data_IF_411920275278
#
_entry.id   IF_411920275278
#
_cell.length_a   1.000
_cell.length_b   1.000
_cell.length_c   1.000
_cell.angle_alpha   90.00
_cell.angle_beta   90.00
_cell.angle_gamma   90.00
#
_symmetry.space_group_name_H-M   'P 1'
#
loop_
_entity.id
_entity.type
_entity.pdbx_description
1 polymer ?
#
# COMPACT_ATOMS: atom_id res chain seq x y z
N UNK A 1 -23.08 2.87 6.52
CA UNK A 1 -23.23 3.59 5.17
C UNK A 1 -22.06 2.89 4.36
N UNK A 2 -22.64 2.73 3.11
CA UNK A 2 -21.61 2.31 1.87
C UNK A 2 -20.89 3.31 1.05
N UNK A 3 -21.54 4.48 1.33
CA UNK A 3 -21.23 6.01 0.53
C UNK A 3 -19.26 6.03 0.97
N UNK A 4 -18.78 6.00 1.91
CA UNK A 4 -17.81 5.91 2.67
C UNK A 4 -16.50 5.21 1.74
N UNK A 5 -17.38 3.64 2.44
CA UNK A 5 -16.46 2.71 1.53
C UNK A 5 -16.23 2.92 -0.19
N UNK A 6 -17.22 2.99 -0.34
CA UNK A 6 -17.30 3.46 -2.07
C UNK A 6 -16.36 4.42 -2.62
N UNK A 7 -16.26 5.71 -1.54
CA UNK A 7 -15.19 7.06 -1.94
C UNK A 7 -13.90 6.19 -1.92
N UNK A 8 -13.54 5.29 -0.58
CA UNK A 8 -12.63 4.77 -0.32
C UNK A 8 -12.01 3.85 -1.74
N UNK A 9 -12.81 3.22 -2.25
CA UNK A 9 -12.87 1.46 -3.33
C UNK A 9 -12.36 2.47 -4.51
N UNK A 10 -12.94 3.81 -4.56
CA UNK A 10 -12.80 4.62 -5.73
C UNK A 10 -11.62 5.16 -6.06
N UNK A 11 -11.16 5.84 -4.65
CA UNK A 11 -9.76 6.21 -4.37
C UNK A 11 -8.44 5.29 -5.01
N UNK A 12 -8.82 4.23 -4.45
CA UNK A 12 -8.13 2.80 -4.64
C UNK A 12 -7.52 2.79 -5.47
N UNK A 13 -8.83 2.91 -6.84
CA UNK A 13 -9.09 2.37 -7.99
C UNK A 13 -7.72 3.70 -8.96
N UNK A 14 -8.32 4.86 -8.66
CA UNK A 14 -7.25 5.89 -9.30
C UNK A 14 -6.36 6.15 -8.53
N UNK A 15 -6.07 5.81 -7.71
CA UNK A 15 -4.33 6.48 -7.06
C UNK A 15 -3.76 4.92 -6.57
N UNK A 16 -2.72 4.96 -7.43
CA UNK A 16 -2.42 3.38 -7.15
C UNK A 16 -1.08 3.88 -6.79
N UNK A 17 -0.33 5.09 -6.47
CA UNK A 17 1.25 4.98 -5.81
C UNK A 17 0.75 6.17 -4.69
N UNK A 18 0.75 5.28 -3.77
CA UNK A 18 0.88 6.20 -2.30
C UNK A 18 2.45 5.90 -1.34
N UNK A 19 2.17 6.61 -0.37
CA UNK A 19 3.48 6.33 0.63
C UNK A 19 3.32 4.99 1.76
N UNK A 20 4.00 3.81 2.05
CA UNK A 20 3.90 3.24 3.07
C UNK A 20 5.09 3.25 3.96
N UNK A 21 4.86 3.75 5.40
CA UNK A 21 5.36 4.17 7.03
C UNK A 21 5.59 2.80 7.23
N UNK A 22 6.60 2.84 7.67
CA UNK A 22 7.03 1.41 8.33
C UNK A 22 7.71 1.59 9.76
N UNK A 23 8.16 0.64 11.10
CA UNK A 23 9.12 0.84 11.46
C UNK A 23 10.14 0.57 11.62
N UNK A 24 11.14 0.99 11.77
CA UNK A 24 12.47 0.63 11.97
C UNK A 24 13.46 0.95 13.43
N UNK A 25 13.52 0.51 14.15
CA UNK A 25 14.35 0.58 15.56
C UNK A 25 13.42 1.56 16.32
N UNK A 26 12.35 2.02 16.40
CA UNK A 26 11.06 2.56 16.83
C UNK A 26 11.46 3.70 16.12
N UNK A 27 11.87 4.50 14.89
CA UNK A 27 11.68 4.80 13.94
C UNK A 27 10.80 5.09 12.80
N UNK A 28 10.05 6.07 12.39
CA UNK A 28 9.09 5.88 11.10
C UNK A 28 10.12 6.32 10.04
N UNK A 29 9.72 5.17 8.71
CA UNK A 29 10.65 5.08 7.65
C UNK A 29 9.21 5.21 6.68
N UNK A 30 8.98 6.19 5.78
CA UNK A 30 8.29 6.27 4.53
C UNK A 30 8.98 6.53 3.45
N UNK A 31 8.48 5.72 2.11
CA UNK A 31 8.88 5.67 0.99
C UNK A 31 7.34 5.49 -0.07
N UNK A 32 7.58 5.88 -1.22
CA UNK A 32 6.36 6.00 -2.17
C UNK A 32 6.47 4.08 -2.85
N UNK A 33 4.85 4.01 -2.79
CA UNK A 33 4.77 2.42 -3.78
C UNK A 33 3.44 2.06 -4.32
N UNK A 34 3.79 1.48 -4.84
CA UNK A 34 2.94 1.24 -5.62
C UNK A 34 2.08 0.24 -5.79
N UNK A 35 0.76 0.56 -5.35
CA UNK A 35 -0.40 -0.43 -4.26
C UNK A 35 -1.63 -0.57 -5.24
N UNK A 36 -2.35 -2.20 -5.01
CA UNK A 36 -3.08 -3.22 -5.62
C UNK A 36 -3.98 -2.70 -4.28
N UNK A 37 -4.97 -3.51 -4.54
CA UNK A 37 -6.17 -3.81 -3.63
C UNK A 37 -6.88 -4.94 -3.86
N UNK A 38 -7.87 -5.84 -3.30
CA UNK A 38 -8.63 -6.60 -3.45
C UNK A 38 -9.71 -6.41 -2.24
N UNK A 39 -10.89 -5.79 -2.79
CA UNK A 39 -11.82 -5.01 -1.50
C UNK A 39 -10.64 -3.79 -0.61
N UNK A 40 -10.91 -3.97 0.57
CA UNK A 40 -10.21 -3.01 1.25
C UNK A 40 -9.14 -3.38 1.38
N UNK A 41 -8.47 -4.29 1.43
CA UNK A 41 -7.15 -4.80 1.46
C UNK A 41 -6.29 -4.33 0.74
N UNK A 42 -5.11 -3.41 1.08
CA UNK A 42 -4.02 -3.31 0.47
C UNK A 42 -2.96 -4.82 0.09
N UNK A 43 -2.46 -4.16 -1.23
CA UNK A 43 -0.90 -5.14 -1.66
C UNK A 43 -0.38 -4.21 -2.01
N UNK A 44 1.16 -4.04 -1.94
CA UNK A 44 2.34 -4.08 -2.20
C UNK A 44 3.08 -4.93 -2.35
N UNK A 45 3.82 -4.49 -3.84
CA UNK A 45 5.13 -5.51 -4.68
C UNK A 45 6.70 -4.43 -4.13
N UNK A 46 7.34 -6.03 -3.61
CA UNK A 46 8.59 -5.08 -3.14
C UNK A 46 9.59 -6.13 -3.62
N UNK A 47 10.84 -6.09 -3.27
CA UNK A 47 12.39 -7.00 -3.56
C UNK A 47 12.35 -7.54 -2.23
N UNK A 48 12.66 -8.95 -1.97
CA UNK A 48 13.27 -9.29 -0.93
C UNK A 48 14.78 -8.87 -0.50
N UNK A 49 15.39 -8.33 -1.31
CA UNK A 49 16.90 -7.62 -0.54
C UNK A 49 16.02 -5.91 -0.09
N UNK A 50 15.14 -5.46 -0.08
CA UNK A 50 14.61 -4.63 0.91
C UNK A 50 14.61 -4.59 2.54
N UNK A 51 14.63 -3.56 2.93
CA UNK A 51 14.10 -3.95 4.61
C UNK A 51 13.13 -3.49 5.00
N UNK A 52 12.53 -3.40 4.23
CA UNK A 52 10.99 -3.63 4.31
C UNK A 52 10.22 -5.06 5.12
N UNK A 53 10.45 -6.12 4.22
CA UNK A 53 10.19 -7.20 4.70
C UNK A 53 10.30 -7.54 6.71
N UNK A 54 11.99 -7.34 6.89
CA UNK A 54 12.24 -7.35 7.92
C UNK A 54 11.83 -6.77 8.77
N UNK A 55 11.54 -5.45 8.40
CA UNK A 55 10.94 -4.49 9.09
C UNK A 55 9.57 -4.57 9.79
N UNK A 56 9.29 -4.95 8.82
CA UNK A 56 7.30 -5.62 9.11
C UNK A 56 7.39 -6.76 9.86
N UNK A 57 8.41 -7.86 10.07
CA UNK A 57 8.78 -8.78 10.91
C UNK A 57 8.70 -8.59 11.66
N UNK A 58 10.00 -7.78 12.47
CA UNK A 58 10.02 -6.87 13.92
C UNK A 58 8.33 -5.88 14.04
N UNK A 59 7.96 -5.15 13.18
CA UNK A 59 6.93 -4.74 13.84
C UNK A 59 5.89 -4.13 12.65
N UNK A 60 4.69 -5.28 12.56
CA UNK A 60 3.63 -5.09 11.88
C UNK A 60 2.94 -3.89 11.07
N UNK A 61 3.06 -3.08 12.55
CA UNK A 61 2.45 -1.79 12.11
C UNK A 61 2.76 -0.92 10.88
N UNK A 62 1.87 -0.73 9.96
CA UNK A 62 2.17 0.12 8.82
C UNK A 62 0.71 1.41 8.60
N UNK A 63 1.32 2.16 8.17
CA UNK A 63 0.34 3.54 8.06
C UNK A 63 0.64 3.50 6.42
N UNK A 64 -0.35 3.85 5.51
CA UNK A 64 -0.74 4.23 4.32
C UNK A 64 -1.41 5.47 3.92
N UNK A 65 -0.86 6.21 2.76
CA UNK A 65 -1.49 7.53 2.38
C UNK A 65 -1.67 7.55 0.82
N UNK A 66 -2.99 7.87 0.87
CA UNK A 66 -3.13 7.61 -0.97
C UNK A 66 -4.21 8.78 -1.41
N UNK A 67 -3.73 9.26 -2.70
CA UNK A 67 -4.38 10.62 -3.19
C UNK A 67 -3.90 11.69 -3.58
N UNK A 68 -2.46 11.55 -3.73
CA UNK A 68 -1.56 12.52 -3.77
C UNK A 68 -1.89 12.81 -5.86
N UNK A 69 -2.43 14.01 -6.14
CA UNK A 69 -2.16 13.76 -7.63
C UNK A 69 -1.60 15.41 -8.28
N UNK A 70 -0.80 15.84 -7.54
CA UNK A 70 0.28 17.07 -8.12
C UNK A 70 -0.82 17.94 -7.34
N UNK A 71 -1.34 18.02 -6.85
CA UNK A 71 -2.42 19.04 -6.16
C UNK A 71 -2.94 18.76 -5.19
N UNK A 72 -2.24 18.40 -3.66
CA UNK A 72 -2.64 17.43 -2.62
C UNK A 72 -3.26 18.80 -1.87
N UNK A 73 -3.54 19.97 -2.17
CA UNK A 73 -4.34 20.99 -0.97
C UNK A 73 -5.72 21.00 -1.84
N UNK A 74 -6.21 20.33 -3.26
CA UNK A 74 -7.88 20.64 -3.89
C UNK A 74 -7.58 18.68 -4.14
N UNK A 75 -6.92 18.30 -3.31
CA UNK A 75 -7.69 16.77 -4.08
C UNK A 75 -8.19 16.11 -2.82
N UNK A 76 -8.93 15.20 -2.13
CA UNK A 76 -9.31 14.09 -1.63
C UNK A 76 -7.63 12.97 -1.20
N UNK A 77 -7.59 12.59 0.09
CA UNK A 77 -7.16 11.47 0.47
C UNK A 77 -7.43 10.90 1.66
N UNK A 78 -7.02 9.41 1.55
CA UNK A 78 -6.98 8.64 2.46
C UNK A 78 -5.87 7.87 3.27
N UNK A 79 -5.79 7.84 4.86
CA UNK A 79 -4.92 7.59 5.74
C UNK A 79 -5.18 6.05 6.15
N UNK A 80 -4.55 5.19 6.21
CA UNK A 80 -4.90 3.72 6.35
C UNK A 80 -4.10 3.28 7.38
N UNK A 81 -4.62 3.33 8.09
CA UNK A 81 -3.59 2.24 9.53
C UNK A 81 -3.94 0.77 9.60
N UNK A 82 -3.14 -0.05 9.61
CA UNK A 82 -3.26 -0.84 9.44
C UNK A 82 -1.50 -2.09 9.80
N UNK A 83 -1.87 -3.74 9.27
CA UNK A 83 -0.80 -4.62 9.88
C UNK A 83 -0.71 -5.46 8.52
N UNK A 84 0.79 -4.97 8.18
CA UNK A 84 1.39 -5.55 7.16
C UNK A 84 1.45 -6.84 7.62
N UNK A 85 1.74 -7.68 6.46
CA UNK A 85 2.49 -9.23 6.29
C UNK A 85 2.96 -9.80 4.91
N UNK A 86 3.46 -11.00 5.28
CA UNK A 86 4.04 -11.32 3.60
C UNK A 86 2.61 -12.16 3.35
N UNK A 87 2.62 -12.02 1.86
CA UNK A 87 1.01 -13.06 1.13
C UNK A 87 2.08 -13.52 0.53
N UNK A 88 2.32 -15.11 0.51
CA UNK A 88 2.51 -16.32 -0.09
C UNK A 88 1.69 -16.45 -1.54
N UNK A 89 0.80 -16.54 -1.59
CA UNK A 89 0.03 -17.11 -2.35
C UNK A 89 0.72 -16.78 -4.18
N UNK A 90 0.76 -17.92 -4.59
CA UNK A 90 1.00 -17.50 -6.02
C UNK A 90 -0.06 -16.92 -7.00
N UNK A 91 -1.13 -17.48 -6.83
CA UNK A 91 -2.06 -16.47 -7.64
C UNK A 91 -2.21 -14.94 -7.01
N UNK A 92 -2.34 -14.59 -6.26
CA UNK A 92 -2.16 -13.04 -5.83
C UNK A 92 -1.15 -12.35 -6.36
N UNK A 93 0.47 -13.15 -6.48
CA UNK A 93 1.27 -12.57 -7.07
C UNK A 93 1.25 -12.82 -8.66
N UNK A 94 0.65 -13.24 -8.90
CA UNK A 94 0.94 -13.08 -10.37
C UNK A 94 -0.19 -12.22 -10.73
N UNK A 95 -1.29 -12.14 -10.03
CA UNK A 95 -2.76 -11.20 -10.50
C UNK A 95 -2.08 -10.13 -10.01
N UNK A 96 -1.46 -9.56 -9.78
CA UNK A 96 -1.01 -8.48 -9.03
C UNK A 96 0.36 -7.97 -10.00
N UNK A 97 1.21 -8.69 -10.46
CA UNK A 97 2.53 -8.10 -11.35
C UNK A 97 1.99 -7.71 -12.70
N UNK A 98 2.37 -6.66 -13.33
CA UNK A 98 2.14 -5.81 -14.37
C UNK A 98 3.59 -5.20 -14.67
N UNK A 99 3.74 -4.65 -15.85
CA UNK A 99 4.79 -4.69 -16.77
C UNK A 99 5.31 -3.19 -15.50
N UNK A 100 4.61 -2.64 -14.80
CA UNK A 100 5.42 -1.62 -13.91
C UNK A 100 6.19 -1.88 -13.14
N UNK A 101 6.02 -3.38 -12.43
CA UNK A 101 7.01 -3.96 -11.73
C UNK A 101 8.49 -4.34 -12.64
N UNK A 102 8.87 -4.20 -13.28
CA UNK A 102 9.98 -4.70 -14.53
C UNK A 102 11.16 -4.30 -13.92
N UNK A 103 11.12 -3.40 -13.42
CA UNK A 103 12.34 -2.44 -12.78
C UNK A 103 12.89 -3.25 -11.62
N UNK A 104 11.58 -3.96 -10.86
CA UNK A 104 12.41 -4.43 -9.19
C UNK A 104 12.36 -5.84 -9.15
N UNK A 105 11.32 -6.50 -10.68
CA UNK A 105 11.24 -7.77 -10.43
C UNK A 105 11.05 -8.18 -11.67
N UNK A 106 11.49 -9.38 -12.16
CA UNK A 106 11.46 -10.00 -14.12
C UNK A 106 10.17 -10.54 -14.15
N UNK A 107 9.72 -11.04 -13.18
CA UNK A 107 8.10 -11.33 -13.59
C UNK A 107 7.44 -11.88 -11.96
N UNK A 108 6.31 -12.69 -12.55
CA UNK A 108 5.38 -13.68 -11.44
C UNK A 108 5.93 -14.72 -10.65
N UNK A 109 7.15 -15.08 -11.58
CA UNK A 109 8.01 -16.06 -10.29
C UNK A 109 9.08 -15.48 -10.23
N UNK A 110 9.53 -14.22 -10.10
CA UNK A 110 11.03 -13.65 -9.96
C UNK A 110 11.06 -14.32 -8.43
N UNK A 111 11.91 -15.16 -8.08
CA UNK A 111 12.10 -15.54 -6.35
C UNK A 111 12.24 -14.50 -5.57
N UNK A 112 12.58 -13.41 -5.79
CA UNK A 112 13.11 -11.99 -5.06
C UNK A 112 11.69 -11.07 -4.97
N UNK A 113 10.94 -12.05 -5.87
CA UNK A 113 9.15 -10.89 -5.40
C UNK A 113 8.46 -11.48 -4.25
N UNK A 114 8.32 -10.24 -3.71
CA UNK A 114 7.96 -10.30 -2.47
C UNK A 114 6.32 -9.62 -2.56
N UNK A 115 5.23 -9.79 -2.38
CA UNK A 115 3.87 -9.54 -2.36
C UNK A 115 3.82 -9.18 -0.49
N UNK A 116 3.40 -8.05 -0.33
CA UNK A 116 3.41 -7.49 1.07
C UNK A 116 1.16 -6.90 1.34
N UNK A 117 1.06 -8.08 2.02
CA UNK A 117 -0.48 -7.59 2.13
C UNK A 117 -0.54 -6.61 3.34
N UNK A 118 -1.95 -5.48 3.46
CA UNK A 118 -2.05 -5.02 4.29
C UNK A 118 -3.30 -4.87 4.61
N UNK A 119 -3.41 -5.43 6.16
CA UNK A 119 -5.05 -5.70 6.47
C UNK A 119 -5.28 -4.16 7.41
N UNK A 120 -6.07 -3.27 6.59
CA UNK A 120 -6.35 -2.33 7.53
C UNK A 120 -7.41 -2.49 8.90
N UNK A 121 -6.66 -1.59 9.88
CA UNK A 121 -7.55 -1.66 11.19
C UNK A 121 -8.53 -0.17 11.17
N UNK A 122 -8.11 0.79 10.41
CA UNK A 122 -8.87 1.97 10.58
C UNK A 122 -8.62 2.57 9.21
N UNK A 123 -9.81 3.41 8.43
CA UNK A 123 -9.33 4.45 7.38
C UNK A 123 -9.84 5.32 7.33
N UNK A 124 -9.21 6.44 7.08
CA UNK A 124 -9.57 7.75 7.63
C UNK A 124 -10.28 8.76 6.14
N UNK A 125 -10.93 8.93 5.75
CA UNK A 125 -11.24 9.46 4.42
C UNK A 125 -11.06 10.73 4.56
N UNK A 126 -10.52 11.79 4.02
CA UNK A 126 -10.43 13.17 3.90
C UNK A 126 -10.73 14.11 2.51
N UNK A 127 -11.96 15.06 2.54
CA UNK A 127 -12.49 15.47 1.59
C UNK A 127 -11.17 17.27 1.13
N UNK A 128 -10.50 17.01 0.95
CA UNK A 128 -8.97 17.81 0.42
C UNK A 128 -8.64 17.90 1.61
N UNK A 129 -7.37 18.39 1.11
CA UNK A 129 -6.02 18.13 2.52
C UNK A 129 -6.66 19.74 3.29
N UNK A 130 -6.95 19.66 4.67
CA UNK A 130 -7.12 20.36 5.46
C UNK A 130 -8.37 20.66 6.11
N UNK A 131 -9.05 19.94 5.32
CA UNK A 131 -10.68 20.21 5.76
C UNK A 131 -10.97 18.77 6.56
N UNK A 132 -10.76 18.83 7.63
CA UNK A 132 -11.40 18.01 9.09
C UNK A 132 -12.67 17.40 9.71
#
# INVERSE_FOLDING_TARGET
MSEPKEKVLQMFKEHKIGTLATIRQNKPFSRFMLFFHDGLTLYTATNKDTHKAEDIENNPSVHVLLGFNGDAWKNDYAEIEGSASVEESAELKEKFWNGELKEWISGPDDPNYLLLKITPKSIRYYQKAGSE
#
